data_IF_763992083838
#
_entry.id   IF_763992083838
#
_cell.length_a   1.000
_cell.length_b   1.000
_cell.length_c   1.000
_cell.angle_alpha   90.00
_cell.angle_beta   90.00
_cell.angle_gamma   90.00
#
_symmetry.space_group_name_H-M   'P 1'
#
loop_
_entity.id
_entity.type
_entity.pdbx_description
1 polymer ?
#
# COMPACT_ATOMS: atom_id res chain seq x y z
N UNK A 1 3.89 -0.25 -48.00
CA UNK A 1 4.91 -0.21 -47.21
C UNK A 1 3.75 -0.45 -45.31
N UNK A 2 3.47 -1.63 -45.31
CA UNK A 2 3.17 -1.50 -44.07
C UNK A 2 3.44 -1.46 -42.80
N UNK A 3 3.28 -0.69 -42.32
CA UNK A 3 4.01 -0.66 -41.14
C UNK A 3 2.98 -1.48 -39.91
N UNK A 4 3.87 -2.05 -39.50
CA UNK A 4 3.71 -3.13 -37.99
C UNK A 4 4.12 -2.17 -37.14
N UNK A 5 2.82 -1.60 -36.32
CA UNK A 5 3.10 -1.15 -35.24
C UNK A 5 3.00 -2.26 -33.99
N UNK A 6 4.41 -2.57 -33.75
CA UNK A 6 4.40 -3.73 -32.37
C UNK A 6 4.14 -2.97 -31.10
N UNK A 7 2.77 -3.24 -30.70
CA UNK A 7 2.49 -2.95 -29.50
C UNK A 7 3.59 -3.88 -28.80
N UNK A 8 4.42 -2.58 -27.79
CA UNK A 8 5.15 -2.87 -26.89
C UNK A 8 3.87 -3.38 -25.77
N UNK A 9 3.99 -4.47 -25.70
CA UNK A 9 3.11 -5.02 -24.06
C UNK A 9 4.19 -4.50 -22.95
N UNK A 10 3.49 -3.28 -22.37
CA UNK A 10 4.42 -2.75 -21.12
C UNK A 10 3.47 -3.85 -20.07
N UNK A 11 4.67 -4.95 -19.96
CA UNK A 11 4.33 -5.94 -18.69
C UNK A 11 4.82 -5.22 -17.41
N UNK A 12 3.25 -4.57 -16.86
CA UNK A 12 3.69 -4.51 -15.49
C UNK A 12 3.15 -4.88 -14.77
N UNK A 13 3.73 -6.56 -14.15
CA UNK A 13 3.08 -7.94 -13.41
C UNK A 13 4.47 -7.82 -12.05
N UNK A 14 4.24 -7.31 -10.83
CA UNK A 14 5.38 -6.79 -9.87
C UNK A 14 5.19 -6.75 -8.61
N UNK A 15 3.99 -5.58 -8.80
CA UNK A 15 4.10 -5.45 -7.27
C UNK A 15 3.45 -6.47 -6.18
N UNK A 16 4.21 -6.71 -5.28
CA UNK A 16 3.74 -7.70 -4.41
C UNK A 16 3.48 -6.84 -2.88
N UNK A 17 4.01 -5.61 -2.60
CA UNK A 17 2.98 -5.18 -1.64
C UNK A 17 3.52 -3.60 -1.47
N UNK A 18 3.32 -2.77 -0.48
CA UNK A 18 4.03 -1.64 0.09
C UNK A 18 3.55 -1.15 1.14
N UNK A 19 4.15 -0.27 1.66
CA UNK A 19 3.55 0.42 2.97
C UNK A 19 3.96 1.79 2.88
N UNK A 20 3.70 2.91 3.86
CA UNK A 20 3.79 4.16 3.82
C UNK A 20 3.67 4.99 5.25
N UNK A 21 4.32 5.41 5.96
CA UNK A 21 4.36 6.30 7.34
C UNK A 21 5.60 7.70 7.01
N UNK A 22 4.98 8.21 7.76
CA UNK A 22 5.55 9.56 8.04
C UNK A 22 6.10 10.15 9.44
N UNK A 23 6.68 10.85 9.56
CA UNK A 23 7.25 11.93 10.77
C UNK A 23 7.05 13.17 10.55
N UNK A 24 6.55 13.79 11.83
CA UNK A 24 6.80 14.94 11.74
C UNK A 24 7.99 15.98 12.10
N UNK A 25 8.66 16.35 11.54
CA UNK A 25 10.34 17.04 11.37
C UNK A 25 9.97 18.19 12.57
N UNK A 26 8.92 18.65 12.79
CA UNK A 26 8.50 20.01 13.75
C UNK A 26 7.99 21.25 12.54
N UNK A 27 7.85 22.55 13.37
CA UNK A 27 7.45 23.77 12.44
C UNK A 27 8.25 23.86 11.11
N UNK A 28 7.55 25.06 10.69
CA UNK A 28 8.56 24.82 9.09
C UNK A 28 9.13 26.19 9.33
N UNK A 29 9.57 26.97 8.15
CA UNK A 29 10.09 28.46 8.58
C UNK A 29 9.29 29.35 8.33
N UNK A 30 8.04 28.80 7.54
CA UNK A 30 6.71 29.89 7.41
C UNK A 30 6.00 29.56 8.62
N UNK A 31 5.25 30.47 8.99
CA UNK A 31 4.21 30.64 9.87
C UNK A 31 3.14 29.42 10.07
N UNK A 32 2.51 28.54 10.89
CA UNK A 32 1.25 27.95 10.82
C UNK A 32 1.93 26.80 9.50
N UNK A 33 3.12 26.54 9.68
CA UNK A 33 3.31 24.63 8.87
C UNK A 33 4.03 23.88 9.73
N UNK A 34 4.58 22.61 8.86
CA UNK A 34 5.25 21.84 9.59
C UNK A 34 5.97 21.05 8.11
N UNK A 35 7.24 20.23 8.99
CA UNK A 35 7.72 19.47 8.11
C UNK A 35 7.49 18.34 8.09
N UNK A 36 7.16 17.31 7.22
CA UNK A 36 7.38 16.26 7.44
C UNK A 36 8.34 15.08 6.04
N UNK A 37 8.73 14.21 6.89
CA UNK A 37 9.47 12.94 6.31
C UNK A 37 8.55 11.99 6.38
N UNK A 38 7.95 11.38 4.67
CA UNK A 38 6.96 10.40 4.58
C UNK A 38 8.65 9.47 3.61
N UNK A 39 8.15 8.25 4.45
CA UNK A 39 8.79 6.85 3.84
C UNK A 39 7.75 6.03 2.99
N UNK A 40 7.68 5.75 2.32
CA UNK A 40 7.21 4.93 1.48
C UNK A 40 8.04 3.71 0.83
N UNK A 41 7.48 2.28 1.33
CA UNK A 41 8.58 1.09 0.87
C UNK A 41 7.72 0.12 0.08
N UNK A 42 8.12 -0.24 -0.98
CA UNK A 42 7.56 -0.93 -2.11
C UNK A 42 8.50 -2.06 -2.02
N UNK A 43 7.55 -3.48 -2.55
CA UNK A 43 8.09 -4.20 -2.74
C UNK A 43 8.07 -5.05 -3.85
N UNK A 44 8.50 -5.69 -4.77
CA UNK A 44 8.64 -6.44 -6.01
C UNK A 44 8.93 -7.54 -5.93
N UNK A 45 8.28 -8.29 -7.18
CA UNK A 45 8.94 -10.04 -7.16
C UNK A 45 9.89 -9.62 -8.55
N UNK A 46 11.32 -9.87 -7.76
CA UNK A 46 12.43 -9.65 -8.61
C UNK A 46 12.75 -10.92 -9.54
N UNK A 47 11.66 -11.84 -9.74
CA UNK A 47 11.99 -13.45 -10.24
C UNK A 47 10.75 -12.93 -12.00
N UNK A 48 10.30 -12.08 -11.72
CA UNK A 48 9.43 -11.60 -12.79
C UNK A 48 9.79 -10.59 -13.49
N UNK A 49 9.46 -10.89 -15.31
CA UNK A 49 9.50 -10.18 -16.28
C UNK A 49 9.20 -8.70 -15.92
N UNK A 50 8.42 -8.20 -14.92
CA UNK A 50 7.91 -7.18 -14.72
C UNK A 50 8.37 -6.08 -14.74
N UNK A 51 8.31 -4.73 -14.64
CA UNK A 51 9.18 -3.51 -14.89
C UNK A 51 9.78 -3.08 -13.57
N UNK A 52 11.15 -2.20 -13.57
CA UNK A 52 11.62 -2.12 -12.40
C UNK A 52 10.75 -0.81 -11.69
N UNK A 53 11.20 -0.62 -10.38
CA UNK A 53 10.78 0.07 -9.55
C UNK A 53 10.91 1.89 -10.29
N UNK A 54 9.56 2.30 -10.09
CA UNK A 54 9.70 3.62 -10.74
C UNK A 54 10.71 4.89 -10.22
N UNK A 55 11.29 5.20 -10.97
CA UNK A 55 12.68 6.24 -10.63
C UNK A 55 12.92 7.30 -11.82
N UNK A 56 11.72 8.43 -11.54
CA UNK A 56 11.15 8.62 -10.30
C UNK A 56 9.60 8.11 -10.25
N UNK A 57 9.11 8.02 -8.75
CA UNK A 57 7.68 7.42 -8.54
C UNK A 57 7.29 8.89 -8.32
N UNK A 58 5.76 9.13 -9.24
CA UNK A 58 4.90 10.27 -8.83
C UNK A 58 4.24 10.44 -7.41
N UNK A 59 4.10 10.89 -6.59
CA UNK A 59 3.43 10.35 -5.45
C UNK A 59 3.08 11.78 -5.70
N UNK A 60 1.22 11.78 -5.69
CA UNK A 60 -0.29 12.67 -5.26
C UNK A 60 0.36 12.95 -3.87
N UNK A 61 -0.09 14.49 -3.64
CA UNK A 61 -0.69 15.52 -2.53
C UNK A 61 -2.07 15.90 -2.47
N UNK A 62 -2.74 15.93 -1.40
CA UNK A 62 -4.49 15.73 -1.79
C UNK A 62 -4.45 16.62 -0.79
N UNK A 63 -5.60 17.82 -0.53
CA UNK A 63 -5.97 17.86 0.69
C UNK A 63 -7.64 17.48 0.98
N UNK A 64 -8.02 17.12 2.02
CA UNK A 64 -9.51 16.83 2.09
C UNK A 64 -9.92 17.75 3.34
N UNK A 65 -11.07 18.54 2.96
CA UNK A 65 -11.63 19.85 3.34
C UNK A 65 -12.86 19.94 3.05
N UNK A 66 -13.67 19.83 4.66
CA UNK A 66 -15.51 19.96 4.12
C UNK A 66 -16.12 19.24 3.31
N UNK A 67 -15.43 17.72 3.52
CA UNK A 67 -15.74 16.77 2.60
C UNK A 67 -15.32 16.66 0.96
N UNK A 68 -14.46 17.40 0.52
CA UNK A 68 -13.98 18.19 -0.81
C UNK A 68 -12.44 17.38 -1.10
N UNK A 69 -12.37 16.44 -1.84
CA UNK A 69 -11.17 16.21 -1.90
C UNK A 69 -10.55 17.18 -3.09
N UNK A 70 -8.76 17.61 -2.85
CA UNK A 70 -8.40 18.84 -3.65
C UNK A 70 -7.09 18.47 -3.87
N UNK A 71 -6.30 18.88 -5.20
CA UNK A 71 -4.65 18.08 -6.06
C UNK A 71 -4.14 19.84 -5.31
N UNK A 72 -3.24 19.18 -4.33
CA UNK A 72 -1.95 20.18 -3.49
C UNK A 72 -0.81 20.08 -4.99
N UNK A 73 -0.41 19.02 -4.87
CA UNK A 73 0.99 18.92 -5.60
C UNK A 73 1.50 17.95 -6.08
N UNK A 74 2.31 17.10 -7.53
CA UNK A 74 2.89 15.80 -7.44
C UNK A 74 4.22 16.31 -7.00
N UNK A 75 5.11 15.29 -6.71
CA UNK A 75 6.47 14.72 -5.96
C UNK A 75 6.84 14.00 -6.89
N UNK A 76 8.35 14.34 -7.36
CA UNK A 76 8.54 13.07 -8.33
C UNK A 76 10.16 13.15 -7.08
N UNK A 77 9.76 11.55 -6.91
CA UNK A 77 10.90 10.53 -5.65
C UNK A 77 11.49 9.61 -6.68
N UNK A 78 13.08 10.10 -6.36
CA UNK A 78 14.01 9.28 -6.67
C UNK A 78 13.85 7.95 -5.45
N UNK A 79 14.21 6.54 -5.86
CA UNK A 79 14.24 4.97 -4.85
C UNK A 79 15.60 5.17 -4.22
N UNK A 80 16.05 4.41 -3.18
CA UNK A 80 16.97 4.21 -2.60
C UNK A 80 17.53 3.08 -3.10
N UNK A 81 18.30 2.63 -2.58
CA UNK A 81 18.77 1.03 -3.00
C UNK A 81 17.66 0.23 -2.89
N UNK A 82 17.98 -0.57 -3.71
CA UNK A 82 17.21 -1.81 -4.08
C UNK A 82 17.91 -3.35 -2.90
N UNK A 83 17.00 -3.64 -2.06
CA UNK A 83 17.89 -4.78 -1.33
C UNK A 83 17.02 -6.58 -1.47
N UNK A 84 17.40 -7.31 -1.80
CA UNK A 84 16.46 -8.58 -1.03
C UNK A 84 16.20 -8.45 -0.13
N UNK A 85 14.44 -9.32 0.02
CA UNK A 85 14.07 -9.30 1.07
C UNK A 85 14.18 -10.70 1.61
N UNK A 86 14.71 -10.78 2.75
CA UNK A 86 15.69 -12.19 2.92
C UNK A 86 14.05 -12.66 3.65
N UNK A 87 13.64 -14.56 2.92
CA UNK A 87 12.52 -14.59 3.79
C UNK A 87 13.29 -15.31 5.52
N UNK A 88 11.88 -15.10 5.94
CA UNK A 88 12.33 -15.66 7.18
C UNK A 88 12.46 -17.20 7.48
N UNK A 89 13.63 -18.05 8.06
CA UNK A 89 13.96 -19.17 7.96
C UNK A 89 13.13 -20.05 8.79
N UNK A 90 11.75 -20.81 8.07
CA UNK A 90 10.44 -21.65 8.62
C UNK A 90 11.72 -23.14 7.70
N UNK A 91 11.45 -24.04 9.58
CA UNK A 91 12.21 -25.09 8.65
C UNK A 91 11.55 -26.06 8.08
N UNK A 92 10.38 -25.65 7.86
CA UNK A 92 9.10 -26.68 6.74
C UNK A 92 9.14 -25.91 5.27
N UNK A 93 9.84 -24.50 5.45
CA UNK A 93 9.11 -23.67 4.30
C UNK A 93 10.50 -23.95 3.23
N UNK A 94 10.38 -24.59 1.84
CA UNK A 94 11.13 -24.33 0.81
C UNK A 94 10.67 -23.87 -0.22
N UNK A 95 10.98 -22.01 -0.15
CA UNK A 95 10.58 -21.39 -1.34
C UNK A 95 11.10 -21.91 -2.05
N UNK A 96 9.82 -22.36 -3.61
CA UNK A 96 10.83 -22.45 -5.20
C UNK A 96 11.46 -21.62 -5.65
N UNK A 97 12.18 -21.91 -6.20
CA UNK A 97 13.63 -21.03 -6.52
C UNK A 97 13.03 -19.96 -7.27
N UNK A 98 11.73 -19.99 -8.17
CA UNK A 98 11.81 -18.29 -8.50
C UNK A 98 10.79 -17.54 -7.77
N UNK A 99 10.94 -17.94 -6.37
CA UNK A 99 10.06 -16.54 -5.40
C UNK A 99 11.17 -15.73 -4.95
N UNK A 100 11.35 -15.04 -5.44
CA UNK A 100 12.00 -13.53 -4.46
C UNK A 100 11.06 -11.89 -4.27
N UNK A 101 11.90 -11.80 -3.35
CA UNK A 101 11.16 -10.75 -3.02
C UNK A 101 12.41 -9.34 -2.91
N UNK A 102 12.75 -8.40 -3.70
CA UNK A 102 13.17 -7.16 -3.45
C UNK A 102 12.25 -5.81 -3.05
N UNK A 103 13.04 -4.88 -2.07
CA UNK A 103 12.42 -3.66 -1.95
C UNK A 103 12.95 -2.85 -1.70
N UNK A 104 12.83 -1.46 -2.03
CA UNK A 104 12.94 -0.10 -2.02
C UNK A 104 12.37 0.74 -1.17
N UNK A 105 13.01 2.10 -0.80
CA UNK A 105 12.29 3.12 -0.66
C UNK A 105 12.17 4.38 -0.82
N UNK A 106 11.13 5.20 -1.10
CA UNK A 106 11.38 6.42 -1.29
C UNK A 106 10.74 7.23 -0.19
N UNK A 107 12.00 8.40 -0.20
CA UNK A 107 11.78 9.47 0.89
C UNK A 107 11.00 10.54 0.42
N UNK A 108 10.21 11.11 0.65
CA UNK A 108 9.50 12.18 0.28
C UNK A 108 9.88 13.04 1.87
N UNK A 109 9.77 14.18 1.22
CA UNK A 109 9.93 15.35 2.24
C UNK A 109 8.61 16.44 1.69
N UNK A 110 7.89 16.89 2.56
CA UNK A 110 7.02 17.78 2.91
C UNK A 110 7.67 19.15 3.48
N UNK A 111 7.97 19.95 3.18
CA UNK A 111 8.54 21.23 3.75
C UNK A 111 7.78 22.38 3.72
N UNK A 112 7.60 22.83 5.02
CA UNK A 112 7.12 24.17 5.35
C UNK A 112 5.33 23.89 4.71
N UNK A 113 4.68 22.53 4.84
CA UNK A 113 3.34 22.39 4.79
C UNK A 113 2.20 23.05 5.40
N UNK A 114 1.43 23.97 4.90
CA UNK A 114 0.44 24.91 5.81
C UNK A 114 -0.46 23.78 6.59
N UNK A 115 -0.69 24.42 8.10
CA UNK A 115 -1.95 23.61 8.98
C UNK A 115 -3.01 23.90 8.34
N UNK A 116 -4.08 22.76 7.90
CA UNK A 116 -5.32 23.33 7.26
C UNK A 116 -6.69 22.34 8.23
N UNK A 117 -7.65 23.04 8.00
CA UNK A 117 -9.10 22.57 8.77
C UNK A 117 -9.35 21.63 7.80
N UNK A 118 -8.46 20.53 8.09
CA UNK A 118 -8.73 19.18 7.53
C UNK A 118 -7.22 18.24 7.48
N UNK A 119 -7.51 17.37 6.17
CA UNK A 119 -6.27 16.59 6.45
C UNK A 119 -5.66 16.52 5.36
N UNK A 120 -4.48 16.09 5.02
CA UNK A 120 -3.58 15.60 3.88
C UNK A 120 -3.94 14.21 4.07
N UNK A 121 -3.76 13.85 2.37
CA UNK A 121 -3.53 12.76 1.63
C UNK A 121 -1.93 12.60 0.66
N UNK A 122 -1.32 11.62 0.79
CA UNK A 122 -0.63 11.37 0.55
C UNK A 122 -0.61 10.14 -0.68
N UNK A 123 -0.30 9.97 -1.31
CA UNK A 123 -0.62 8.39 -2.40
C UNK A 123 0.40 8.51 -3.44
N UNK A 124 0.43 6.87 -3.78
CA UNK A 124 0.92 6.43 -5.10
C UNK A 124 0.58 5.45 -5.40
N UNK A 125 0.33 5.52 -6.65
CA UNK A 125 -0.44 4.91 -7.36
C UNK A 125 0.79 3.82 -8.67
N UNK A 126 0.11 2.16 -8.89
CA UNK A 126 0.70 1.97 -9.98
C UNK A 126 0.16 0.65 -10.32
N UNK A 127 0.51 0.45 -11.83
CA UNK A 127 -0.23 -0.80 -12.12
C UNK A 127 1.13 -1.84 -12.93
N UNK A 128 0.76 -3.01 -12.60
CA UNK A 128 -0.14 -3.89 -12.23
C UNK A 128 0.10 -4.91 -11.33
N UNK A 129 -0.66 -5.89 -10.57
CA UNK A 129 -0.07 -6.58 -9.61
C UNK A 129 0.11 -8.10 -10.46
N UNK A 130 0.82 -9.28 -9.24
CA UNK A 130 1.19 -10.28 -10.05
C UNK A 130 -0.17 -11.34 -10.51
N UNK A 131 -0.45 -11.49 -11.78
CA UNK A 131 -1.12 -12.32 -12.12
C UNK A 131 -1.51 -13.85 -11.59
N UNK A 132 -0.42 -14.17 -10.68
CA UNK A 132 -0.59 -15.56 -9.96
C UNK A 132 -1.57 -15.25 -8.83
N UNK A 133 -2.10 -14.03 -8.22
CA UNK A 133 -2.85 -13.51 -7.65
C UNK A 133 -4.02 -14.52 -7.26
N UNK A 134 -4.65 -15.28 -6.57
CA UNK A 134 -5.88 -15.83 -6.73
C UNK A 134 -7.25 -15.56 -6.06
N UNK A 135 -7.23 -14.33 -5.09
CA UNK A 135 -7.86 -13.97 -4.11
C UNK A 135 -9.05 -12.63 -4.60
N UNK A 136 -8.39 -12.20 -5.67
CA UNK A 136 -9.07 -11.00 -6.29
C UNK A 136 -9.26 -11.20 -7.42
N UNK A 137 -9.91 -10.58 -8.16
CA UNK A 137 -10.79 -10.88 -9.83
C UNK A 137 -9.45 -9.80 -11.02
N UNK A 138 -8.78 -10.37 -12.19
CA UNK A 138 -7.82 -9.80 -12.98
C UNK A 138 -7.17 -9.18 -12.57
N UNK A 139 -5.84 -9.76 -11.28
CA UNK A 139 -5.30 -9.06 -10.86
C UNK A 139 -3.73 -8.40 -11.82
N UNK A 140 -4.07 -8.75 -13.07
CA UNK A 140 -2.83 -8.45 -13.96
C UNK A 140 -3.55 -7.08 -14.77
N UNK A 141 -4.70 -6.68 -14.02
CA UNK A 141 -5.62 -5.68 -14.72
C UNK A 141 -5.51 -4.82 -13.64
N UNK A 142 -5.28 -4.85 -12.28
CA UNK A 142 -5.71 -4.28 -11.34
C UNK A 142 -4.13 -3.92 -10.80
N UNK A 143 -4.24 -2.74 -10.17
CA UNK A 143 -3.14 -1.77 -9.39
C UNK A 143 -2.96 -2.27 -8.21
N UNK A 144 -2.14 -1.17 -7.67
CA UNK A 144 -2.22 -0.94 -5.50
C UNK A 144 -2.06 0.55 -5.96
N UNK A 145 -2.65 0.89 -4.80
CA UNK A 145 -2.48 2.43 -4.60
C UNK A 145 -1.98 2.30 -3.18
N UNK A 146 -0.96 2.78 -2.21
CA UNK A 146 -0.74 3.25 -0.92
C UNK A 146 -1.05 4.62 -0.83
N UNK A 147 -1.98 4.46 0.63
CA UNK A 147 -1.63 6.04 0.90
C UNK A 147 -1.64 6.22 2.38
N UNK A 148 -1.46 7.47 2.76
CA UNK A 148 -1.39 8.17 4.32
C UNK A 148 -2.42 8.77 4.69
N UNK A 149 -3.23 9.32 5.58
CA UNK A 149 -3.35 10.56 5.86
C UNK A 149 -2.89 11.45 6.88
N UNK A 150 -2.61 12.60 6.64
CA UNK A 150 -2.08 13.18 8.29
C UNK A 150 -3.54 14.15 8.79
N UNK A 151 -4.09 13.44 9.54
CA UNK A 151 -5.25 14.39 9.78
C UNK A 151 -5.23 15.90 10.48
N UNK A 152 -6.13 16.44 10.89
CA UNK A 152 -5.88 17.84 11.12
C UNK A 152 -5.44 17.88 12.66
N UNK A 153 -5.65 17.11 13.49
CA UNK A 153 -5.08 16.44 14.74
C UNK A 153 -3.56 16.31 15.05
N UNK A 154 -3.77 15.37 14.19
CA UNK A 154 -1.93 15.54 13.66
C UNK A 154 -1.01 16.53 13.26
N UNK A 155 -1.52 16.97 12.67
CA UNK A 155 -0.93 18.37 12.11
C UNK A 155 -0.47 19.22 13.43
N UNK A 156 -1.79 19.60 14.16
CA UNK A 156 -1.81 20.39 15.32
C UNK A 156 -0.81 19.72 16.28
N UNK A 157 -0.40 18.53 16.46
CA UNK A 157 0.14 18.25 17.26
C UNK A 157 1.53 17.78 17.30
N UNK A 158 2.00 17.83 15.91
CA UNK A 158 3.13 17.00 15.13
C UNK A 158 2.96 15.56 15.80
N UNK A 159 2.09 15.16 15.10
CA UNK A 159 2.27 13.40 15.05
C UNK A 159 3.15 13.10 14.18
N UNK A 160 3.72 11.84 14.65
CA UNK A 160 4.19 10.78 13.56
C UNK A 160 3.69 9.96 13.70
N UNK A 161 2.86 8.96 12.38
CA UNK A 161 2.47 8.02 11.85
C UNK A 161 2.93 6.36 12.41
N UNK A 162 2.29 5.97 12.50
CA UNK A 162 2.59 4.04 13.22
C UNK A 162 3.27 3.79 12.16
N UNK A 163 4.07 2.72 12.61
CA UNK A 163 5.30 1.79 11.50
C UNK A 163 5.66 0.35 11.75
N UNK A 164 5.05 -0.50 10.90
CA UNK A 164 5.02 -1.93 10.76
C UNK A 164 6.51 -2.61 11.60
N UNK A 165 6.83 -2.90 12.39
CA UNK A 165 7.98 -4.01 12.85
C UNK A 165 8.48 -4.51 12.08
N UNK A 166 7.80 -6.05 11.12
CA UNK A 166 8.40 -6.67 10.53
C UNK A 166 7.78 -6.59 8.94
N UNK A 167 8.05 -6.98 8.06
CA UNK A 167 7.87 -7.65 7.04
C UNK A 167 7.61 -8.58 6.96
N UNK A 168 5.98 -9.51 6.16
CA UNK A 168 5.20 -9.94 6.13
C UNK A 168 6.22 -11.37 6.04
N UNK A 169 5.25 -12.74 5.91
CA UNK A 169 6.48 -13.64 5.62
C UNK A 169 6.30 -14.01 4.03
N UNK A 170 7.06 -13.84 3.52
CA UNK A 170 7.35 -14.14 1.52
C UNK A 170 6.27 -15.65 1.63
N UNK A 171 6.20 -16.74 2.64
CA UNK A 171 5.53 -17.62 2.00
C UNK A 171 5.30 -18.48 3.85
N UNK A 172 3.81 -19.09 3.64
CA UNK A 172 3.26 -19.58 4.75
C UNK A 172 2.77 -21.00 4.15
N UNK A 173 3.10 -21.79 5.37
CA UNK A 173 2.97 -23.22 5.33
C UNK A 173 1.17 -23.84 4.85
N UNK A 174 0.54 -24.61 4.14
CA UNK A 174 -0.63 -24.62 4.24
C UNK A 174 -0.73 -25.53 5.45
N UNK A 175 -1.68 -25.99 6.03
CA UNK A 175 -2.29 -26.72 7.13
C UNK A 175 -1.23 -26.44 8.38
N UNK A 176 -0.70 -25.75 8.40
CA UNK A 176 0.03 -25.68 9.39
C UNK A 176 -0.33 -24.08 10.40
N UNK A 177 -0.12 -24.26 11.21
CA UNK A 177 -0.71 -23.34 12.16
C UNK A 177 0.36 -21.63 11.88
N UNK A 178 -0.30 -20.88 11.81
CA UNK A 178 0.46 -19.41 11.33
C UNK A 178 -0.04 -18.52 12.65
N UNK A 179 1.60 -17.98 12.94
CA UNK A 179 1.55 -16.81 14.24
C UNK A 179 2.60 -16.06 13.63
N UNK A 180 2.21 -15.13 13.22
CA UNK A 180 3.25 -13.59 12.32
C UNK A 180 3.06 -12.97 13.53
N UNK A 181 3.44 -11.69 14.15
CA UNK A 181 3.79 -10.38 14.79
C UNK A 181 3.79 -9.33 13.75
N UNK A 182 2.56 -8.68 12.81
CA UNK A 182 2.26 -7.84 12.03
C UNK A 182 2.35 -6.33 13.35
N UNK A 183 2.87 -6.14 14.32
CA UNK A 183 2.92 -5.35 15.30
C UNK A 183 3.36 -4.01 14.40
N UNK A 184 2.56 -3.06 14.87
CA UNK A 184 3.47 -1.50 14.23
C UNK A 184 4.03 -1.10 15.95
N UNK A 185 4.75 0.20 15.62
CA UNK A 185 5.43 1.55 16.72
C UNK A 185 4.85 2.36 16.42
N UNK A 186 4.79 3.18 17.49
CA UNK A 186 4.26 4.77 17.49
C UNK A 186 5.29 4.90 18.62
N UNK A 187 5.95 6.35 17.80
CA UNK A 187 6.90 6.93 18.72
C UNK A 187 6.30 7.51 19.70
N UNK A 188 5.28 8.52 19.72
CA UNK A 188 4.15 8.92 20.71
C UNK A 188 3.75 8.09 21.99
N UNK A 189 3.60 6.10 21.67
CA UNK A 189 2.89 5.86 22.31
C UNK A 189 1.47 5.73 22.25
N UNK A 190 0.67 5.94 20.86
CA UNK A 190 -0.46 6.27 20.87
C UNK A 190 -1.09 4.93 20.57
N UNK A 191 -2.41 4.90 20.94
CA UNK A 191 -3.27 3.50 20.49
C UNK A 191 -3.17 3.42 19.16
N UNK A 192 -2.63 1.96 18.89
CA UNK A 192 -3.07 1.21 17.52
C UNK A 192 -4.06 0.44 17.63
N UNK A 193 -5.08 0.47 16.50
CA UNK A 193 -6.19 -0.42 16.18
C UNK A 193 -5.94 -1.33 14.98
N UNK A 194 -5.82 -2.45 14.58
CA UNK A 194 -5.24 -3.25 13.73
C UNK A 194 -6.82 -3.98 13.30
N UNK A 195 -6.81 -3.87 11.57
CA UNK A 195 -8.14 -4.68 11.23
C UNK A 195 -7.89 -5.48 9.57
N UNK A 196 -8.22 -6.79 9.77
CA UNK A 196 -7.89 -6.57 7.85
C UNK A 196 -8.91 -5.37 7.08
N UNK A 197 -8.38 -5.13 5.75
CA UNK A 197 -8.85 -4.46 4.76
C UNK A 197 -8.85 -4.86 3.82
N UNK A 198 -9.59 -4.30 2.80
CA UNK A 198 -9.51 -4.29 1.00
C UNK A 198 -8.86 -4.00 1.06
N UNK A 199 -7.02 -4.09 0.44
CA UNK A 199 -6.53 -3.33 -0.26
C UNK A 199 -7.09 -2.13 -1.29
N UNK A 200 -6.16 -0.84 -1.83
CA UNK A 200 -6.89 -0.22 -2.75
C UNK A 200 -6.48 -0.28 -4.15
N UNK A 201 -7.10 -0.13 -5.26
CA UNK A 201 -6.67 -1.03 -6.43
C UNK A 201 -5.96 0.67 -6.96
N UNK A 202 -5.40 0.81 -7.87
CA UNK A 202 -4.57 1.73 -8.80
C UNK A 202 -4.22 1.73 -10.12
N UNK A 203 -4.78 2.87 -10.87
CA UNK A 203 -4.53 2.40 -12.30
C UNK A 203 -4.71 1.43 -12.92
N UNK A 204 -4.80 0.42 -13.78
CA UNK A 204 -5.37 -0.40 -14.49
C UNK A 204 -5.10 -0.10 -16.38
N UNK A 205 -5.00 -1.10 -17.58
CA UNK A 205 -5.04 -0.95 -18.79
C UNK A 205 -5.78 0.13 -19.12
N UNK A 206 -7.45 -0.03 -19.01
CA UNK A 206 -8.51 0.13 -19.06
C UNK A 206 -9.29 0.65 -18.33
N UNK A 207 -8.86 0.63 -16.79
CA UNK A 207 -9.50 0.99 -16.16
C UNK A 207 -10.98 0.38 -16.01
N UNK A 208 -10.87 -0.65 -15.95
CA UNK A 208 -11.77 -1.48 -17.18
C UNK A 208 -12.98 -1.68 -15.47
N UNK A 209 -12.48 -2.49 -14.46
CA UNK A 209 -13.19 -2.71 -13.22
C UNK A 209 -14.45 -2.04 -12.57
N UNK A 210 -14.14 -0.51 -12.99
CA UNK A 210 -15.42 0.26 -12.58
C UNK A 210 -16.18 0.68 -13.24
N UNK A 211 -16.93 0.62 -14.49
CA UNK A 211 -17.84 1.46 -15.31
C UNK A 211 -18.18 2.34 -14.76
N UNK A 212 -18.40 3.23 -13.40
CA UNK A 212 -18.37 4.45 -13.17
C UNK A 212 -17.24 5.25 -12.54
N UNK A 213 -15.66 4.59 -12.92
CA UNK A 213 -14.82 5.58 -12.42
C UNK A 213 -14.82 6.43 -13.67
N UNK A 214 -14.62 7.19 -13.98
CA UNK A 214 -13.81 8.24 -15.24
C UNK A 214 -12.71 7.79 -15.13
N UNK A 215 -12.37 7.69 -16.46
CA UNK A 215 -10.77 7.30 -16.79
C UNK A 215 -9.95 8.30 -16.06
N UNK A 216 -9.86 8.86 -15.63
CA UNK A 216 -9.00 10.08 -15.04
C UNK A 216 -7.70 8.75 -14.64
N UNK A 217 -8.25 7.79 -13.42
CA UNK A 217 -7.44 6.65 -13.13
C UNK A 217 -6.85 5.42 -13.82
N UNK A 218 -6.97 5.54 -14.76
CA UNK A 218 -6.47 4.56 -16.07
C UNK A 218 -5.02 4.90 -16.20
N UNK A 219 -4.45 3.54 -16.92
CA UNK A 219 -3.32 3.52 -16.93
C UNK A 219 -2.02 2.73 -16.07
N UNK A 220 -0.77 2.59 -16.49
CA UNK A 220 0.32 1.96 -15.85
C UNK A 220 0.30 3.07 -14.56
N UNK A 221 0.87 3.97 -14.53
CA UNK A 221 1.16 5.02 -14.17
C UNK A 221 0.03 6.52 -14.10
N UNK A 222 -0.99 6.30 -12.89
CA UNK A 222 -2.02 7.47 -13.37
C UNK A 222 -1.49 8.85 -12.57
N UNK A 223 -2.27 9.87 -13.75
CA UNK A 223 -1.66 10.70 -13.29
C UNK A 223 -2.38 11.48 -11.94
N UNK A 224 -1.70 12.06 -10.99
CA UNK A 224 -1.96 12.12 -9.58
C UNK A 224 -2.53 13.69 -9.88
N UNK A 225 -2.71 14.96 -10.92
CA UNK A 225 -3.85 15.63 -11.01
C UNK A 225 -4.97 14.94 -11.59
N UNK A 226 -4.91 14.11 -12.09
CA UNK A 226 -6.35 13.80 -12.69
C UNK A 226 -7.45 12.80 -11.57
N UNK A 227 -6.52 11.84 -10.99
CA UNK A 227 -6.33 10.60 -10.05
C UNK A 227 -6.74 11.03 -8.73
N UNK A 228 -7.92 11.76 -8.24
CA UNK A 228 -7.87 11.92 -7.16
C UNK A 228 -8.73 11.06 -6.04
N UNK A 229 -8.28 10.90 -4.33
CA UNK A 229 -9.02 10.28 -3.52
C UNK A 229 -10.61 10.64 -3.69
N UNK A 230 -11.24 9.82 -3.10
CA UNK A 230 -10.71 8.32 -2.43
C UNK A 230 -11.11 7.65 -3.39
N UNK A 231 -9.83 6.07 -3.22
CA UNK A 231 -9.91 5.33 -4.15
C UNK A 231 -10.73 3.92 -3.77
N UNK A 232 -10.59 3.23 -4.77
CA UNK A 232 -11.75 1.86 -4.81
C UNK A 232 -10.79 0.94 -4.05
N UNK A 233 -11.69 -0.04 -3.76
CA UNK A 233 -11.03 -1.14 -3.12
C UNK A 233 -10.80 -2.50 -4.44
N UNK A 234 -10.32 -3.65 -4.10
CA UNK A 234 -9.72 -4.27 -4.80
C UNK A 234 -11.29 -5.41 -4.97
N UNK A 235 -11.53 -5.94 -5.85
CA UNK A 235 -12.45 -7.07 -6.13
C UNK A 235 -12.22 -8.20 -5.63
N UNK A 236 -12.42 -8.96 -4.52
CA UNK A 236 -12.60 -10.26 -4.33
C UNK A 236 -13.14 -10.96 -5.02
N UNK A 237 -12.56 -12.51 -5.61
CA UNK A 237 -13.21 -13.22 -5.85
C UNK A 237 -14.23 -14.05 -5.06
N UNK A 238 -15.24 -13.32 -5.00
CA UNK A 238 -16.44 -13.87 -3.63
C UNK A 238 -17.31 -14.96 -4.52
N UNK A 239 -17.87 -15.91 -3.89
CA UNK A 239 -17.84 -15.70 -2.21
C UNK A 239 -16.58 -16.32 -1.29
N UNK A 240 -15.86 -16.89 -2.25
CA UNK A 240 -15.14 -17.68 -1.50
C UNK A 240 -13.33 -16.79 -0.55
N UNK A 241 -13.33 -15.25 -1.13
CA UNK A 241 -12.48 -14.36 -0.40
C UNK A 241 -13.29 -13.21 -0.08
N UNK A 242 -13.08 -12.49 0.79
CA UNK A 242 -13.32 -11.46 0.90
C UNK A 242 -11.96 -10.77 1.96
N UNK A 243 -11.98 -9.43 2.29
CA UNK A 243 -11.21 -8.72 3.31
C UNK A 243 -11.10 -9.23 4.47
N UNK A 244 -11.86 -9.71 5.22
CA UNK A 244 -12.16 -10.90 6.49
C UNK A 244 -11.35 -11.81 6.22
N UNK A 245 -11.84 -12.63 5.17
CA UNK A 245 -11.14 -14.10 4.48
C UNK A 245 -10.21 -13.60 3.41
N UNK A 246 -9.06 -13.69 3.68
CA UNK A 246 -8.27 -13.16 2.19
C UNK A 246 -7.53 -14.73 2.00
N UNK A 247 -7.69 -15.59 2.35
CA UNK A 247 -7.10 -16.54 2.43
C UNK A 247 -7.82 -17.74 2.20
N UNK A 248 -9.30 -17.66 1.83
CA UNK A 248 -10.54 -17.94 1.49
C UNK A 248 -10.88 -19.04 2.62
N UNK A 249 -12.23 -19.84 2.24
CA UNK A 249 -13.34 -20.73 2.61
C UNK A 249 -12.45 -21.95 3.20
N UNK A 250 -12.52 -21.85 4.76
CA UNK A 250 -12.01 -22.95 5.12
C UNK A 250 -10.59 -22.73 5.88
N UNK A 251 -10.16 -21.63 5.64
CA UNK A 251 -8.76 -21.08 6.23
C UNK A 251 -9.11 -20.08 7.61
N UNK A 252 -8.58 -20.27 8.78
CA UNK A 252 -8.94 -19.89 10.05
C UNK A 252 -7.92 -18.58 10.05
N UNK A 253 -8.04 -17.46 9.45
CA UNK A 253 -6.98 -16.58 9.20
C UNK A 253 -7.34 -15.26 10.70
N UNK A 254 -7.25 -14.40 11.75
CA UNK A 254 -7.60 -13.12 12.39
C UNK A 254 -6.66 -12.69 12.85
N UNK A 255 -6.53 -10.87 13.33
CA UNK A 255 -5.51 -10.15 13.23
C UNK A 255 -6.00 -10.00 14.96
N UNK A 256 -5.52 -9.53 15.94
CA UNK A 256 -5.80 -9.05 17.00
C UNK A 256 -5.69 -7.70 16.64
N UNK A 257 -7.02 -7.01 17.25
CA UNK A 257 -7.00 -5.75 17.02
C UNK A 257 -6.18 -5.08 17.74
N UNK A 258 -5.22 -5.60 18.89
CA UNK A 258 -4.43 -4.37 19.86
C UNK A 258 -3.50 -4.82 19.96
N UNK A 259 -2.84 -6.13 19.75
CA UNK A 259 -1.20 -6.31 19.32
C UNK A 259 -1.13 -6.88 17.78
N UNK A 260 -1.60 -6.64 16.83
CA UNK A 260 -1.37 -6.49 15.08
C UNK A 260 -0.99 -8.45 15.24
N UNK A 261 -1.22 -9.13 16.07
CA UNK A 261 -0.84 -10.81 15.60
C UNK A 261 -1.64 -11.08 15.15
N UNK A 262 -1.07 -11.92 13.87
CA UNK A 262 -2.09 -12.51 12.82
C UNK A 262 -1.78 -13.85 13.18
N UNK A 263 -2.95 -15.32 13.59
CA UNK A 263 -2.45 -16.33 13.71
C UNK A 263 -4.15 -16.83 12.91
N UNK A 264 -3.71 -17.96 12.84
CA UNK A 264 -4.64 -18.87 11.99
C UNK A 264 -4.13 -20.15 11.53
N UNK A 265 -4.82 -20.92 10.13
CA UNK A 265 -4.18 -22.19 9.67
C UNK A 265 -4.57 -21.85 8.18
N UNK A 266 -3.89 -21.57 7.19
CA UNK A 266 -3.95 -21.35 5.61
C UNK A 266 -4.52 -22.91 5.08
N UNK A 267 -5.41 -23.02 4.68
CA UNK A 267 -6.00 -24.43 3.65
C UNK A 267 -5.71 -24.56 2.16
N UNK A 268 -5.42 -23.36 1.47
CA UNK A 268 -5.41 -23.28 -0.21
C UNK A 268 -3.84 -22.87 -0.31
N UNK A 269 -3.57 -23.57 -1.59
CA UNK A 269 -2.25 -23.45 -1.74
C UNK A 269 -2.47 -22.34 -2.86
N UNK A 270 -1.96 -20.74 -3.15
CA UNK A 270 -1.79 -19.87 -4.40
C UNK A 270 -0.85 -18.58 -3.24
N UNK A 271 -1.11 -17.66 -4.56
CA UNK A 271 -0.59 -16.38 -4.14
C UNK A 271 -1.92 -15.08 -3.51
N UNK A 272 -2.02 -14.61 -2.14
CA UNK A 272 -3.33 -14.26 -1.77
C UNK A 272 -2.47 -12.66 -1.45
N UNK A 273 -3.33 -11.79 -2.01
CA UNK A 273 -3.25 -10.03 -1.75
C UNK A 273 -3.99 -10.47 -0.36
N UNK A 274 -3.53 -9.79 0.91
CA UNK A 274 -3.73 -9.54 2.46
C UNK A 274 -3.61 -7.80 2.37
N UNK A 275 -4.71 -6.79 3.14
CA UNK A 275 -4.43 -6.00 3.26
C UNK A 275 -5.13 -5.57 4.58
N UNK A 276 -3.89 -4.85 5.56
CA UNK A 276 -4.31 -4.82 7.42
C UNK A 276 -4.21 -2.72 7.01
N UNK A 277 -4.88 -2.74 7.60
CA UNK A 277 -4.96 -1.39 7.90
C UNK A 277 -4.62 -0.71 9.80
N UNK A 278 -4.25 0.30 9.55
CA UNK A 278 -3.75 0.82 10.88
C UNK A 278 -4.31 1.91 11.09
N UNK A 279 -4.85 1.80 12.49
CA UNK A 279 -5.42 3.31 12.86
C UNK A 279 -5.17 4.00 14.25
N UNK A 280 -4.42 4.66 14.38
CA UNK A 280 -3.84 5.63 15.46
C UNK A 280 -4.75 6.40 16.41
N UNK A 281 -5.32 6.18 17.42
CA UNK A 281 -5.55 7.04 18.06
C UNK A 281 -5.25 7.75 19.69
N UNK A 282 -4.82 9.30 19.62
CA UNK A 282 -5.03 9.49 20.66
C UNK A 282 -5.90 9.94 21.64
N UNK A 283 -5.70 9.62 22.74
CA UNK A 283 -7.04 9.84 23.84
C UNK A 283 -8.41 9.55 23.05
N UNK A 284 -8.30 8.76 22.13
CA UNK A 284 -10.10 8.51 21.42
C UNK A 284 -10.14 9.39 20.06
N UNK A 285 -9.07 10.44 19.37
CA UNK A 285 -9.02 11.02 18.85
C UNK A 285 -7.95 10.10 17.75
N UNK A 286 -9.05 10.17 16.42
CA UNK A 286 -7.94 9.71 15.19
C UNK A 286 -6.93 10.58 14.48
N UNK A 287 -6.00 10.03 14.60
CA UNK A 287 -4.83 10.61 14.31
C UNK A 287 -4.34 10.05 12.89
N UNK A 288 -4.11 9.33 12.67
CA UNK A 288 -3.48 8.34 11.40
C UNK A 288 -4.42 7.31 10.74
#
# INVERSE_FOLDING_TARGET
MVFLATALELKAKHIVGGEIYYECLGPGSLPDTRNYKLTMKIYRDCASDGANFDNPARIGVYSYINGVYAFVKVLNVNHGSVTDVESIADPCLILPPNVCVEETSYIINLNNTPIIAGSYIVSWQRCCRNNSITNIIAPNNTGATYMIEITQDAQNTCNDGPRFNSFPPIGICTNEALNFDHSASDPEGDQIVYEFCAPLRGGGPLGVDNPNQTNDCDGITPDPRNCLPPYDDVTFNAPNYSAASPLGIGSSITINPVTGLITGTPKLTGQFVVGVCVKEFRNGVLMS
#
